data_IF_826159535343
#
_entry.id   IF_826159535343
#
_cell.length_a   1.000
_cell.length_b   1.000
_cell.length_c   1.000
_cell.angle_alpha   90.00
_cell.angle_beta   90.00
_cell.angle_gamma   90.00
#
_symmetry.space_group_name_H-M   'P 1'
#
loop_
_entity.id
_entity.type
_entity.pdbx_description
1 polymer ?
#
# COMPACT_ATOMS: atom_id res chain seq x y z
N UNK A 1 -1.81 -27.72 2.43
CA UNK A 1 -1.64 -26.38 1.55
C UNK A 1 -0.79 -25.70 2.43
N UNK A 2 -0.04 -24.67 1.35
CA UNK A 2 0.96 -23.74 1.78
C UNK A 2 0.15 -22.26 2.45
N UNK A 3 1.00 -22.31 3.84
CA UNK A 3 0.24 -21.48 4.35
C UNK A 3 0.75 -19.79 3.63
N UNK A 4 -0.18 -19.01 3.52
CA UNK A 4 -0.07 -17.34 2.63
C UNK A 4 0.18 -16.36 3.36
N UNK A 5 0.88 -15.41 2.81
CA UNK A 5 1.43 -14.50 3.51
C UNK A 5 1.63 -13.06 2.56
N UNK A 6 0.68 -11.60 3.45
CA UNK A 6 0.97 -10.67 2.40
C UNK A 6 1.69 -9.37 2.37
N UNK A 7 2.31 -8.77 1.41
CA UNK A 7 3.15 -7.95 1.61
C UNK A 7 2.57 -6.76 1.10
N UNK A 8 2.17 -5.76 1.96
CA UNK A 8 1.94 -4.33 1.81
C UNK A 8 2.86 -3.79 1.19
N UNK A 9 2.71 -3.10 0.19
CA UNK A 9 3.56 -1.56 -0.03
C UNK A 9 3.07 -0.38 -0.02
N UNK A 10 3.62 0.66 -0.21
CA UNK A 10 3.22 1.71 -0.53
C UNK A 10 4.12 2.48 -1.74
N UNK A 11 3.51 3.19 -2.35
CA UNK A 11 4.18 4.29 -2.96
C UNK A 11 3.54 5.75 -3.52
N UNK A 12 4.55 6.92 -2.82
CA UNK A 12 4.23 7.71 -2.75
C UNK A 12 3.44 9.09 -3.91
N UNK A 13 2.28 9.45 -4.13
CA UNK A 13 2.15 10.57 -4.99
C UNK A 13 2.83 11.52 -4.88
N UNK A 14 3.15 12.46 -6.10
CA UNK A 14 3.44 13.77 -5.67
C UNK A 14 2.81 15.05 -5.05
N UNK A 15 3.05 15.22 -3.76
CA UNK A 15 2.49 16.29 -3.05
C UNK A 15 1.95 17.76 -3.35
N UNK A 16 2.86 18.23 -4.25
CA UNK A 16 2.66 19.38 -5.26
C UNK A 16 1.47 19.47 -5.97
N UNK A 17 1.49 18.55 -6.86
CA UNK A 17 0.78 17.66 -7.96
C UNK A 17 -0.77 17.59 -7.16
N UNK A 18 -0.61 16.94 -5.94
CA UNK A 18 -2.09 16.68 -5.07
C UNK A 18 -2.80 17.74 -4.76
N UNK A 19 -1.90 18.51 -3.93
CA UNK A 19 -2.36 20.28 -3.97
C UNK A 19 -3.04 21.06 -4.88
N UNK A 20 -2.81 20.69 -6.11
CA UNK A 20 -4.14 21.29 -7.01
C UNK A 20 -5.33 20.84 -6.77
N UNK A 21 -5.32 20.25 -6.44
CA UNK A 21 -6.62 19.95 -6.05
C UNK A 21 -7.39 18.86 -7.19
N UNK A 22 -9.13 18.96 -8.00
CA UNK A 22 -9.16 18.21 -8.90
C UNK A 22 -9.37 18.60 -10.11
N UNK A 23 -7.97 18.31 -10.51
CA UNK A 23 -7.48 19.06 -11.98
C UNK A 23 -6.51 17.81 -12.49
N UNK A 24 -5.77 17.67 -13.69
CA UNK A 24 -5.54 17.12 -15.33
C UNK A 24 -4.51 16.46 -13.90
N UNK A 25 -3.68 17.77 -13.40
CA UNK A 25 -2.36 17.42 -13.07
C UNK A 25 -2.44 16.61 -11.30
N UNK A 26 -3.49 16.35 -10.76
CA UNK A 26 -3.43 15.88 -9.46
C UNK A 26 -3.72 14.16 -10.10
N UNK A 27 -4.69 14.34 -10.90
CA UNK A 27 -5.05 13.72 -11.97
C UNK A 27 -4.19 12.42 -12.63
N UNK A 28 -3.16 13.18 -13.10
CA UNK A 28 -1.52 12.76 -14.09
C UNK A 28 -0.98 12.28 -12.49
N UNK A 29 -0.66 12.88 -11.34
CA UNK A 29 0.10 12.51 -10.30
C UNK A 29 -0.41 10.63 -9.28
N UNK A 30 -1.57 10.70 -9.60
CA UNK A 30 -2.59 9.88 -9.09
C UNK A 30 -2.11 8.35 -10.10
N UNK A 31 -2.04 8.83 -11.78
CA UNK A 31 -1.93 7.88 -12.76
C UNK A 31 -0.42 7.20 -12.31
N UNK A 32 0.39 8.13 -12.03
CA UNK A 32 2.25 7.90 -12.35
C UNK A 32 2.40 6.81 -10.97
N UNK A 33 1.69 7.02 -9.59
CA UNK A 33 1.17 6.16 -8.79
C UNK A 33 1.53 4.70 -9.06
N UNK A 34 0.25 4.66 -9.89
CA UNK A 34 -0.36 2.85 -10.36
C UNK A 34 0.85 2.58 -11.37
N UNK A 35 1.42 3.52 -12.58
CA UNK A 35 2.50 3.13 -13.10
C UNK A 35 3.72 2.41 -12.25
N UNK A 36 3.99 3.44 -10.94
CA UNK A 36 5.34 2.76 -10.66
C UNK A 36 4.89 1.59 -10.14
N UNK A 37 3.39 0.97 -9.72
CA UNK A 37 3.03 -0.23 -9.39
C UNK A 37 3.51 -1.34 -10.38
N UNK A 38 3.37 -0.82 -11.28
CA UNK A 38 3.45 -2.13 -12.52
C UNK A 38 4.77 -2.56 -12.20
N UNK A 39 6.04 -1.43 -11.67
CA UNK A 39 7.43 -2.38 -11.89
C UNK A 39 7.83 -2.81 -10.71
N UNK A 40 6.72 -2.15 -9.54
CA UNK A 40 7.50 -2.98 -8.21
C UNK A 40 7.18 -4.03 -8.46
N UNK A 41 5.70 -4.73 -8.53
CA UNK A 41 4.79 -5.73 -8.57
C UNK A 41 5.64 -6.92 -9.00
N UNK A 42 6.12 -6.13 -10.56
CA UNK A 42 6.88 -7.19 -11.30
C UNK A 42 8.42 -7.58 -11.04
N UNK A 43 8.80 -7.01 -10.50
CA UNK A 43 10.08 -6.10 -10.01
C UNK A 43 9.96 -7.72 -8.80
N UNK A 44 9.19 -7.49 -8.15
CA UNK A 44 8.83 -8.09 -6.87
C UNK A 44 8.73 -9.56 -7.02
N UNK A 45 7.53 -9.84 -7.24
CA UNK A 45 6.96 -11.18 -8.26
C UNK A 45 8.32 -12.40 -8.64
N UNK A 46 8.87 -11.27 -9.80
CA UNK A 46 10.65 -12.23 -10.15
C UNK A 46 11.24 -12.49 -9.17
N UNK A 47 11.45 -11.55 -8.59
CA UNK A 47 12.94 -11.77 -7.31
C UNK A 47 12.25 -12.75 -6.31
N UNK A 48 11.15 -12.97 -5.95
CA UNK A 48 10.32 -14.46 -5.34
C UNK A 48 10.16 -15.62 -5.92
N UNK A 49 10.05 -15.48 -7.29
CA UNK A 49 10.37 -17.02 -7.89
C UNK A 49 11.24 -17.52 -8.35
N UNK A 50 12.47 -16.36 -8.06
CA UNK A 50 13.99 -16.59 -8.28
C UNK A 50 14.40 -17.23 -7.01
N UNK A 51 13.84 -16.83 -6.42
CA UNK A 51 14.52 -17.52 -4.97
C UNK A 51 13.34 -18.88 -4.82
N UNK A 52 12.38 -19.33 -4.78
CA UNK A 52 11.58 -20.57 -4.91
C UNK A 52 10.37 -20.32 -4.41
N UNK A 53 10.01 -18.91 -4.16
CA UNK A 53 8.48 -18.54 -3.43
C UNK A 53 7.21 -17.98 -4.59
N UNK A 54 6.42 -18.46 -4.51
CA UNK A 54 5.52 -18.44 -5.35
C UNK A 54 5.01 -16.65 -4.98
N UNK A 55 4.77 -15.66 -5.98
CA UNK A 55 4.54 -14.31 -5.39
C UNK A 55 2.91 -13.74 -6.56
N UNK A 56 1.86 -14.02 -6.32
CA UNK A 56 0.61 -13.21 -6.64
C UNK A 56 0.38 -11.79 -6.40
N UNK A 57 0.56 -10.51 -7.52
CA UNK A 57 0.40 -9.43 -7.12
C UNK A 57 -0.67 -8.86 -8.35
N UNK A 58 -0.51 -7.77 -8.61
CA UNK A 58 -1.06 -6.95 -9.82
C UNK A 58 -2.46 -7.54 -10.64
N UNK A 59 -3.55 -8.44 -10.10
CA UNK A 59 -4.69 -8.23 -10.29
C UNK A 59 -5.38 -6.80 -9.90
N UNK A 60 -6.26 -7.38 -11.48
CA UNK A 60 -7.35 -5.72 -11.86
C UNK A 60 -7.92 -5.77 -10.18
N UNK A 61 -8.83 -6.48 -10.07
CA UNK A 61 -8.88 -6.56 -8.34
C UNK A 61 -8.09 -6.77 -6.94
N UNK A 62 -7.69 -5.86 -6.24
CA UNK A 62 -7.36 -5.96 -5.16
C UNK A 62 -7.41 -7.42 -4.06
N UNK A 63 -6.35 -7.67 -4.01
CA UNK A 63 -6.93 -9.19 -3.15
C UNK A 63 -7.19 -8.86 -1.51
N UNK A 64 -6.61 -7.63 -0.94
CA UNK A 64 -7.73 -7.24 0.18
C UNK A 64 -7.62 -5.91 0.06
N UNK A 65 -8.43 -5.02 1.11
CA UNK A 65 -8.69 -3.78 0.74
C UNK A 65 -7.03 -3.11 1.53
N UNK A 66 -6.96 -2.78 0.61
CA UNK A 66 -5.00 -1.73 0.78
C UNK A 66 -5.14 -0.86 1.91
N UNK A 67 -6.28 -0.02 2.32
CA UNK A 67 -6.31 0.75 3.39
C UNK A 67 -6.53 -0.39 4.73
N UNK A 68 -7.07 -1.47 4.94
CA UNK A 68 -7.24 -2.35 5.85
C UNK A 68 -6.20 -2.93 6.25
N UNK A 69 -5.59 -3.12 5.17
CA UNK A 69 -3.86 -4.09 5.26
C UNK A 69 -2.91 -3.68 5.42
N UNK A 70 -2.83 -2.03 5.20
CA UNK A 70 -1.90 -1.18 5.95
C UNK A 70 -2.37 -0.67 7.53
N UNK A 71 -3.11 -0.78 8.00
CA UNK A 71 -3.08 -1.15 9.23
C UNK A 71 -2.96 -2.08 10.14
N UNK A 72 -3.30 -3.41 9.34
CA UNK A 72 -2.73 -4.39 9.97
C UNK A 72 -0.87 -4.74 10.07
N UNK A 73 -0.60 -4.22 8.69
CA UNK A 73 1.02 -4.54 8.37
C UNK A 73 1.36 -3.14 9.33
N UNK A 74 0.54 -2.31 9.99
CA UNK A 74 1.76 -1.67 10.93
C UNK A 74 2.04 -0.14 10.16
N UNK A 75 1.52 0.12 9.41
CA UNK A 75 1.94 1.60 8.34
C UNK A 75 1.17 2.55 8.48
N UNK A 76 0.11 2.48 8.77
CA UNK A 76 -0.86 3.26 8.87
C UNK A 76 -1.76 2.84 9.83
N UNK A 77 -2.83 4.10 10.02
CA UNK A 77 -4.28 4.06 11.00
C UNK A 77 -5.01 4.80 10.17
N UNK A 78 -6.38 4.72 10.88
CA UNK A 78 -7.77 5.21 10.19
C UNK A 78 -7.94 6.38 10.55
N UNK A 79 -8.58 7.36 9.51
CA UNK A 79 -8.68 8.58 10.16
C UNK A 79 -10.12 8.61 9.98
N UNK A 80 -10.50 10.23 9.81
CA UNK A 80 -11.27 10.72 10.33
C UNK A 80 -12.89 10.83 8.83
N UNK A 81 -11.94 10.51 7.28
CA UNK A 81 -12.58 10.68 6.26
C UNK A 81 -13.00 8.91 6.15
N UNK A 82 -13.07 8.03 6.63
CA UNK A 82 -13.53 6.62 6.69
C UNK A 82 -12.89 5.92 6.02
N UNK A 83 -12.25 6.08 4.51
CA UNK A 83 -12.35 5.49 3.49
C UNK A 83 -10.98 5.47 3.33
N UNK A 84 -9.81 6.33 3.56
CA UNK A 84 -8.20 6.67 3.89
C UNK A 84 -7.86 6.44 5.19
N UNK A 85 -6.49 6.29 5.15
CA UNK A 85 -5.50 5.97 6.32
C UNK A 85 -4.40 7.15 5.56
N UNK A 86 -4.16 6.94 7.02
CA UNK A 86 -2.96 7.76 7.42
C UNK A 86 -1.59 7.31 7.66
N UNK A 87 -0.32 7.37 6.95
CA UNK A 87 0.82 6.24 7.14
C UNK A 87 1.14 7.23 8.25
N UNK A 88 1.90 6.26 9.43
CA UNK A 88 2.84 6.30 10.40
C UNK A 88 3.76 7.48 10.53
N UNK A 89 4.89 6.91 9.46
CA UNK A 89 6.06 7.56 9.36
C UNK A 89 5.82 8.65 7.74
N UNK A 90 4.54 9.19 7.22
CA UNK A 90 4.62 9.69 5.96
C UNK A 90 4.01 10.17 5.60
N UNK A 91 3.81 11.27 4.47
CA UNK A 91 2.73 11.87 4.39
C UNK A 91 0.98 10.92 3.83
N UNK A 92 -0.22 11.57 4.18
CA UNK A 92 -1.21 10.59 3.89
C UNK A 92 -1.35 10.46 2.54
N UNK A 93 -1.04 11.35 1.43
CA UNK A 93 -1.22 11.11 -0.16
C UNK A 93 -0.05 9.90 -0.72
N UNK A 94 -0.60 8.41 -0.27
CA UNK A 94 0.00 7.41 -0.30
C UNK A 94 -0.38 6.72 -1.13
N UNK A 95 -0.33 6.01 -2.10
CA UNK A 95 -0.64 4.54 -2.55
C UNK A 95 -0.53 3.17 -1.90
N UNK A 96 -1.51 2.91 -1.90
CA UNK A 96 -1.50 1.01 -1.01
C UNK A 96 -1.64 0.32 -1.97
N UNK A 97 -0.53 -0.92 -1.63
CA UNK A 97 -0.82 -1.78 -2.53
C UNK A 97 -0.14 -3.24 -2.20
N UNK A 98 -0.62 -4.61 -2.81
CA UNK A 98 -0.51 -5.74 -2.23
C UNK A 98 0.02 -6.72 -2.79
N UNK A 99 0.95 -7.28 -2.40
CA UNK A 99 1.38 -8.85 -2.75
C UNK A 99 1.07 -9.89 -1.84
N UNK A 100 0.77 -11.30 -2.80
CA UNK A 100 0.34 -12.34 -1.62
C UNK A 100 1.79 -13.65 -2.30
N UNK A 101 1.98 -13.98 -1.16
CA UNK A 101 3.67 -15.38 -1.21
C UNK A 101 3.35 -16.50 -0.03
N UNK A 102 4.12 -17.43 -0.66
CA UNK A 102 4.01 -18.07 0.18
C UNK A 102 5.53 -18.53 0.99
N UNK A 103 5.91 -17.32 0.66
CA UNK A 103 7.47 -16.93 1.72
C UNK A 103 7.56 -16.76 3.28
N UNK A 104 7.95 -17.68 3.92
CA UNK A 104 7.43 -17.67 5.33
C UNK A 104 7.95 -15.84 5.65
N UNK A 105 7.20 -15.64 6.80
CA UNK A 105 7.84 -14.16 6.69
C UNK A 105 7.05 -13.53 8.58
N UNK A 106 7.66 -13.06 9.10
CA UNK A 106 6.92 -12.48 10.81
C UNK A 106 6.10 -11.47 10.16
N UNK A 107 4.86 -11.43 11.02
CA UNK A 107 4.27 -10.09 10.49
C UNK A 107 4.85 -8.99 11.45
N UNK A 108 4.38 -7.62 11.11
CA UNK A 108 4.62 -7.08 11.18
C UNK A 108 2.93 -5.77 12.37
N UNK A 109 3.55 -5.63 13.55
CA UNK A 109 2.13 -5.54 14.37
C UNK A 109 2.11 -4.23 14.06
N UNK A 110 0.61 -4.16 14.40
CA UNK A 110 0.04 -2.90 14.18
C UNK A 110 0.17 -1.75 14.59
N UNK A 111 0.11 -0.29 14.40
CA UNK A 111 0.81 0.95 14.98
C UNK A 111 -0.16 1.70 15.62
N UNK A 112 -0.09 2.00 16.73
CA UNK A 112 -0.52 3.56 17.64
C UNK A 112 0.46 4.54 17.67
N UNK A 113 0.39 5.67 16.49
CA UNK A 113 0.83 7.39 16.18
C UNK A 113 -0.52 8.13 16.57
N UNK A 114 -1.47 7.65 17.12
CA UNK A 114 -2.05 8.50 17.72
C UNK A 114 -3.21 9.52 16.54
N UNK A 115 -2.70 9.10 15.57
CA UNK A 115 -3.82 9.65 14.17
C UNK A 115 -5.27 9.54 14.67
N UNK A 116 -6.28 8.66 14.81
CA UNK A 116 -7.48 8.72 15.45
C UNK A 116 -8.04 9.76 16.08
N UNK A 117 -6.93 9.52 17.41
CA UNK A 117 -6.79 10.61 18.65
C UNK A 117 -7.21 12.05 18.29
N UNK A 118 -6.08 12.40 17.16
CA UNK A 118 -5.92 13.56 16.47
C UNK A 118 -7.07 13.97 15.47
N UNK A 119 -8.01 12.79 14.78
CA UNK A 119 -9.32 12.98 14.14
C UNK A 119 -10.19 12.51 15.29
N UNK A 120 -10.90 12.99 16.08
CA UNK A 120 -11.86 12.84 16.28
C UNK A 120 -12.44 14.34 16.75
#
# INVERSE_FOLDING_TARGET
>A
DKELFEIGYSIQENREAHRTGPTAIRSAANGSRYRMRGLVCSSTQEFLRGIGYICNGASTYPITSGGGAAVMHGSAEGARSSWWVIDADRDPVTGRFELITDLPMAPTPPVDAGIWRFCQ
#
